data_IF_444127695474
#
_entry.id   IF_444127695474
#
_cell.length_a   1.000
_cell.length_b   1.000
_cell.length_c   1.000
_cell.angle_alpha   90.00
_cell.angle_beta   90.00
_cell.angle_gamma   90.00
#
_symmetry.space_group_name_H-M   'P 1'
#
loop_
_entity.id
_entity.type
_entity.pdbx_description
1 polymer ?
#
# COMPACT_ATOMS: atom_id res chain seq x y z
N UNK A 1 39.57 -27.23 10.65
CA UNK A 1 39.16 -28.42 10.93
C UNK A 1 37.84 -28.21 10.75
N UNK A 2 37.09 -28.42 9.87
CA UNK A 2 36.46 -29.73 9.46
C UNK A 2 35.89 -30.31 10.23
N UNK A 3 34.81 -30.56 9.54
CA UNK A 3 33.28 -31.67 9.67
C UNK A 3 32.06 -31.35 10.17
N UNK A 4 31.37 -31.01 8.56
CA UNK A 4 30.67 -32.02 8.04
C UNK A 4 29.82 -33.48 8.75
N UNK A 5 28.66 -32.82 8.75
CA UNK A 5 27.28 -34.08 8.17
C UNK A 5 27.00 -35.11 9.35
N UNK A 6 26.22 -35.68 9.69
CA UNK A 6 25.35 -36.96 9.37
C UNK A 6 24.06 -36.36 9.80
N UNK A 7 23.09 -36.29 8.22
CA UNK A 7 21.37 -36.22 7.99
C UNK A 7 20.95 -37.69 8.73
N UNK A 8 20.07 -37.72 9.41
CA UNK A 8 19.30 -38.87 9.27
C UNK A 8 17.76 -38.44 9.53
N UNK A 9 17.12 -38.31 8.65
CA UNK A 9 15.31 -39.22 8.69
C UNK A 9 14.43 -38.50 9.82
N UNK A 10 13.77 -37.61 9.27
CA UNK A 10 12.14 -37.16 9.51
C UNK A 10 11.66 -38.25 8.91
N UNK A 11 10.67 -39.22 9.78
CA UNK A 11 9.83 -39.70 9.29
C UNK A 11 8.96 -41.26 9.90
N UNK A 12 8.30 -40.95 10.25
CA UNK A 12 7.11 -41.45 11.27
C UNK A 12 5.44 -41.24 11.42
N UNK A 13 4.97 -40.70 10.48
CA UNK A 13 3.16 -40.22 11.39
C UNK A 13 2.73 -41.22 12.33
N UNK A 14 2.41 -40.39 13.33
CA UNK A 14 1.43 -41.02 14.15
C UNK A 14 -0.13 -41.32 13.84
N UNK A 15 -0.32 -42.62 12.95
CA UNK A 15 -1.65 -42.82 12.76
C UNK A 15 -2.84 -42.78 13.25
N UNK A 16 -3.81 -41.64 13.34
CA UNK A 16 -4.94 -41.95 13.91
C UNK A 16 -5.56 -42.32 14.39
N UNK A 17 -5.56 -44.08 14.67
CA UNK A 17 -6.27 -44.78 15.17
C UNK A 17 -7.74 -44.00 15.61
N UNK A 18 -8.79 -44.71 15.26
CA UNK A 18 -9.83 -44.32 15.76
C UNK A 18 -10.13 -44.89 17.19
N UNK A 19 -11.01 -44.31 17.86
CA UNK A 19 -12.81 -44.60 18.56
C UNK A 19 -12.23 -45.55 19.54
N UNK A 20 -12.17 -45.30 20.60
CA UNK A 20 -11.94 -46.53 21.83
C UNK A 20 -13.08 -45.52 22.85
N UNK A 21 -13.82 -45.36 23.10
CA UNK A 21 -14.78 -44.74 24.39
C UNK A 21 -14.74 -45.11 25.57
N UNK A 22 -13.43 -44.94 26.16
CA UNK A 22 -12.89 -45.11 27.27
C UNK A 22 -13.51 -44.60 28.74
N UNK A 23 -14.19 -44.91 29.87
CA UNK A 23 -14.77 -44.63 30.60
C UNK A 23 -14.63 -42.91 31.12
N UNK A 24 -15.11 -42.05 31.12
CA UNK A 24 -15.20 -40.80 31.68
C UNK A 24 -15.65 -40.84 33.58
N UNK A 25 -14.50 -40.77 33.89
CA UNK A 25 -14.91 -40.47 35.45
C UNK A 25 -13.21 -40.46 35.90
N UNK A 26 -11.86 -40.17 35.36
CA UNK A 26 -10.58 -39.56 35.74
C UNK A 26 -9.83 -38.76 34.81
N UNK A 27 -10.52 -38.67 33.37
CA UNK A 27 -9.31 -37.79 32.27
C UNK A 27 -9.62 -36.29 32.51
N UNK A 28 -11.02 -35.94 33.30
CA UNK A 28 -11.05 -34.28 33.47
C UNK A 28 -10.30 -33.45 34.98
N UNK A 29 -9.72 -34.80 35.76
CA UNK A 29 -9.01 -33.69 36.52
C UNK A 29 -7.16 -33.52 36.38
N UNK A 30 -7.14 -34.63 35.79
CA UNK A 30 -5.60 -34.66 35.16
C UNK A 30 -5.67 -33.47 34.54
N UNK A 31 -6.41 -33.70 33.74
CA UNK A 31 -6.45 -32.31 32.56
C UNK A 31 -6.58 -31.30 33.08
N UNK A 32 -7.81 -30.55 33.80
CA UNK A 32 -7.82 -29.65 34.72
C UNK A 32 -6.69 -29.07 35.49
N UNK A 33 -6.45 -30.03 36.05
CA UNK A 33 -5.16 -29.90 36.45
C UNK A 33 -3.38 -29.44 36.16
N UNK A 34 -3.65 -30.17 34.97
CA UNK A 34 -2.48 -29.86 33.86
C UNK A 34 -2.58 -28.09 33.33
N UNK A 35 -3.76 -27.84 32.73
CA UNK A 35 -4.13 -26.70 32.30
C UNK A 35 -3.73 -25.75 33.17
N UNK A 36 -4.52 -25.79 34.73
CA UNK A 36 -4.38 -25.27 35.57
C UNK A 36 -2.47 -24.82 36.00
N UNK A 37 -2.08 -25.68 36.21
CA UNK A 37 -0.81 -25.37 35.82
C UNK A 37 0.24 -24.74 34.68
N UNK A 38 -0.22 -24.87 33.26
CA UNK A 38 0.52 -24.60 32.41
C UNK A 38 -0.45 -22.68 32.24
N UNK A 39 -1.83 -22.65 32.65
CA UNK A 39 -2.16 -21.44 33.19
C UNK A 39 -1.50 -20.76 33.61
N UNK A 40 -1.01 -21.08 34.93
CA UNK A 40 -0.33 -20.16 36.08
C UNK A 40 1.30 -20.29 35.97
N UNK A 41 1.86 -20.54 34.65
CA UNK A 41 3.17 -20.66 34.03
C UNK A 41 3.16 -19.65 32.86
N UNK A 42 2.19 -19.68 32.33
CA UNK A 42 1.89 -18.32 31.34
C UNK A 42 1.42 -17.07 32.15
N UNK A 43 0.56 -17.03 33.49
CA UNK A 43 0.94 -15.83 33.46
C UNK A 43 1.81 -15.48 34.61
N UNK A 44 2.87 -16.07 35.03
CA UNK A 44 3.90 -15.85 35.45
C UNK A 44 4.88 -15.31 34.27
N UNK A 45 4.61 -15.76 33.46
CA UNK A 45 5.68 -15.17 32.48
C UNK A 45 5.68 -13.78 32.26
N UNK A 46 6.48 -13.65 32.36
CA UNK A 46 6.94 -11.48 32.15
C UNK A 46 7.35 -11.61 30.81
N UNK A 47 7.48 -12.37 29.81
CA UNK A 47 7.82 -11.83 28.76
C UNK A 47 6.48 -11.55 27.78
N UNK A 48 5.22 -11.62 28.69
CA UNK A 48 3.98 -11.63 28.00
C UNK A 48 3.06 -10.51 28.84
N UNK A 49 3.12 -9.41 28.07
CA UNK A 49 1.98 -8.43 28.84
C UNK A 49 0.98 -8.77 28.97
N UNK A 50 0.28 -9.28 29.99
CA UNK A 50 -1.12 -9.32 30.15
C UNK A 50 -1.88 -8.54 30.74
N UNK A 51 -1.46 -7.40 31.23
CA UNK A 51 -1.94 -6.17 31.66
C UNK A 51 -1.76 -4.88 31.01
N UNK A 52 -2.91 -4.25 30.41
CA UNK A 52 -2.76 -2.94 29.88
C UNK A 52 -2.32 -2.23 31.26
N UNK A 53 -0.92 -1.40 31.14
CA UNK A 53 -0.92 -0.44 32.26
C UNK A 53 -1.94 0.75 32.14
N UNK A 54 -2.37 1.00 33.26
CA UNK A 54 -3.61 2.09 33.15
C UNK A 54 -2.97 3.51 32.34
N UNK A 55 -3.30 4.17 31.46
CA UNK A 55 -2.38 5.26 30.84
C UNK A 55 -2.71 5.99 31.70
N UNK A 56 -1.42 6.41 32.62
CA UNK A 56 -1.67 7.76 33.24
C UNK A 56 -1.32 8.82 31.87
N UNK A 57 -2.35 9.77 31.95
CA UNK A 57 -2.22 11.33 31.30
C UNK A 57 -1.05 11.94 31.83
N UNK A 58 -0.04 12.12 31.15
CA UNK A 58 1.04 13.14 31.03
C UNK A 58 0.21 14.34 31.70
N UNK A 59 0.87 14.59 32.89
CA UNK A 59 0.78 16.47 32.40
C UNK A 59 1.51 17.20 31.67
N UNK A 60 0.94 18.14 30.46
CA UNK A 60 1.54 18.72 29.45
C UNK A 60 2.98 19.15 30.05
N UNK A 61 3.96 19.31 29.20
CA UNK A 61 5.04 19.78 29.59
C UNK A 61 5.37 21.62 29.93
N UNK A 62 6.40 21.43 30.63
CA UNK A 62 6.51 23.00 30.67
C UNK A 62 6.59 23.92 29.94
N UNK A 63 7.25 23.29 28.73
CA UNK A 63 7.90 24.06 27.33
C UNK A 63 6.20 24.01 26.30
N UNK A 64 5.19 23.25 26.87
CA UNK A 64 4.00 23.20 26.18
C UNK A 64 2.94 24.25 26.57
N UNK A 65 3.21 24.28 28.04
CA UNK A 65 2.51 25.73 28.45
C UNK A 65 2.29 26.90 27.65
N UNK A 66 3.45 27.64 27.53
CA UNK A 66 3.40 28.87 27.05
C UNK A 66 2.39 28.69 25.18
N UNK A 67 2.93 27.90 24.58
CA UNK A 67 2.29 27.39 23.41
C UNK A 67 0.56 27.28 23.82
N UNK A 68 -0.05 26.68 24.80
CA UNK A 68 -1.41 26.59 25.15
C UNK A 68 -1.70 27.77 25.21
N UNK A 69 -0.94 28.66 26.61
CA UNK A 69 -2.04 29.89 26.14
C UNK A 69 -1.78 30.95 25.27
N UNK A 70 -0.59 30.68 24.57
CA UNK A 70 -1.01 31.66 23.65
C UNK A 70 -1.96 31.43 22.48
N UNK A 71 -1.83 29.95 22.29
CA UNK A 71 -3.21 29.58 21.32
C UNK A 71 -4.33 29.90 22.02
N UNK A 72 -4.70 29.90 23.14
CA UNK A 72 -6.32 30.12 24.25
C UNK A 72 -6.30 31.81 23.83
N UNK A 73 -5.65 32.31 23.70
CA UNK A 73 -5.92 33.80 23.39
C UNK A 73 -5.95 34.09 21.90
N UNK A 74 -5.64 33.64 21.07
CA UNK A 74 -5.21 33.57 19.83
C UNK A 74 -7.26 32.50 19.35
N UNK A 75 -7.43 31.36 20.18
CA UNK A 75 -8.53 31.07 19.95
C UNK A 75 -10.15 32.11 19.33
N UNK A 76 -10.16 33.02 19.94
CA UNK A 76 -11.44 33.85 19.78
C UNK A 76 -11.11 34.47 17.86
N UNK A 77 -10.00 34.25 17.36
CA UNK A 77 -9.42 35.23 16.47
C UNK A 77 -9.10 34.61 15.56
N UNK A 78 -9.36 32.80 15.24
CA UNK A 78 -8.94 31.84 14.81
C UNK A 78 -10.57 31.04 13.78
N UNK A 79 -11.66 31.93 14.67
CA UNK A 79 -13.02 32.06 14.09
C UNK A 79 -13.17 32.68 12.90
N UNK A 80 -12.65 33.76 13.28
CA UNK A 80 -12.76 35.30 12.03
C UNK A 80 -11.66 34.66 10.65
N UNK A 81 -10.36 33.93 11.28
CA UNK A 81 -9.50 33.70 10.29
C UNK A 81 -10.59 32.58 9.25
N UNK A 82 -11.29 31.42 10.04
CA UNK A 82 -11.81 30.33 9.51
C UNK A 82 -12.41 31.18 8.48
N UNK A 83 -13.46 32.15 8.99
CA UNK A 83 -15.02 32.60 8.25
C UNK A 83 -13.90 33.46 6.87
N UNK A 84 -12.78 34.31 7.06
CA UNK A 84 -12.11 34.93 6.12
C UNK A 84 -11.98 33.95 4.89
N UNK A 85 -11.10 33.06 5.58
CA UNK A 85 -10.71 32.19 4.84
C UNK A 85 -11.98 31.27 3.45
N UNK A 86 -13.25 31.04 4.35
CA UNK A 86 -14.30 30.82 3.92
C UNK A 86 -14.93 31.34 2.65
N UNK A 87 -15.07 32.65 3.00
CA UNK A 87 -15.48 33.88 2.27
C UNK A 87 -14.47 34.27 1.13
N UNK A 88 -13.12 34.07 1.15
CA UNK A 88 -11.90 33.88 -0.01
C UNK A 88 -12.31 33.39 -0.94
N UNK A 89 -12.35 31.90 -0.52
CA UNK A 89 -12.33 30.92 -1.07
C UNK A 89 -13.63 30.77 -2.18
N UNK A 90 -14.82 31.13 -1.47
CA UNK A 90 -16.23 31.18 -1.68
C UNK A 90 -16.15 32.53 -3.26
N UNK A 91 -15.67 33.70 -2.96
CA UNK A 91 -15.20 35.33 -3.47
C UNK A 91 -14.09 34.32 -4.48
N UNK A 92 -13.38 33.23 -4.77
CA UNK A 92 -12.50 33.03 -5.63
C UNK A 92 -13.32 31.41 -6.55
N UNK A 93 -14.10 31.16 -6.19
CA UNK A 93 -15.13 30.31 -6.83
C UNK A 93 -15.85 31.11 -7.61
N UNK A 94 -16.82 32.18 -7.06
CA UNK A 94 -17.47 33.02 -7.50
C UNK A 94 -16.70 33.98 -8.46
N UNK A 95 -15.47 34.45 -8.88
CA UNK A 95 -14.76 34.58 -9.59
C UNK A 95 -14.32 33.60 -10.54
N UNK A 96 -14.24 32.33 -10.27
CA UNK A 96 -14.01 31.38 -11.55
C UNK A 96 -15.29 31.25 -12.30
N UNK A 97 -16.30 31.50 -11.47
CA UNK A 97 -17.72 31.23 -12.53
C UNK A 97 -18.08 32.30 -13.53
N UNK A 98 -17.29 33.46 -12.58
CA UNK A 98 -17.90 35.02 -13.89
C UNK A 98 -16.82 34.72 -14.86
N UNK A 99 -15.53 34.32 -14.55
CA UNK A 99 -14.05 34.56 -15.53
C UNK A 99 -15.39 33.19 -16.60
N UNK A 100 -15.56 31.75 -16.43
CA UNK A 100 -16.31 31.04 -17.23
C UNK A 100 -17.06 31.31 -18.49
N UNK A 101 -17.84 32.15 -17.04
CA UNK A 101 -19.42 32.91 -18.13
C UNK A 101 -19.10 33.56 -18.91
N UNK A 102 -17.80 34.54 -18.90
CA UNK A 102 -17.47 35.08 -19.62
C UNK A 102 -16.62 34.98 -21.14
N UNK A 103 -16.18 33.71 -20.81
CA UNK A 103 -15.95 33.32 -22.25
C UNK A 103 -14.17 33.72 -21.86
N UNK A 104 -13.91 33.78 -20.83
CA UNK A 104 -12.12 34.35 -20.51
C UNK A 104 -11.56 32.97 -20.00
N UNK A 105 -11.51 31.96 -21.50
CA UNK A 105 -10.90 30.97 -21.25
C UNK A 105 -9.35 31.27 -20.48
N UNK A 106 -9.24 30.66 -19.74
CA UNK A 106 -7.79 31.15 -18.70
C UNK A 106 -7.12 29.82 -19.51
N UNK A 107 -6.63 29.45 -20.60
CA UNK A 107 -5.37 28.63 -20.84
C UNK A 107 -4.38 28.70 -19.86
N UNK A 108 -4.49 27.85 -18.74
CA UNK A 108 -3.47 27.63 -18.28
C UNK A 108 -1.80 27.51 -18.94
N UNK A 109 -1.14 28.12 -18.45
CA UNK A 109 -0.05 28.44 -19.39
C UNK A 109 0.99 26.89 -19.15
N UNK A 110 0.84 26.31 -17.84
CA UNK A 110 1.19 24.77 -18.16
C UNK A 110 0.66 23.78 -18.81
N UNK A 111 -0.91 23.77 -19.75
CA UNK A 111 -1.06 22.68 -20.35
C UNK A 111 -0.75 23.06 -21.88
N UNK A 112 0.31 24.29 -22.26
CA UNK A 112 0.57 24.69 -23.77
C UNK A 112 1.97 24.23 -24.07
N UNK A 113 2.72 24.23 -23.36
CA UNK A 113 3.59 23.49 -24.12
C UNK A 113 3.71 22.03 -25.07
N UNK A 114 2.84 21.90 -25.53
CA UNK A 114 2.65 20.40 -26.22
C UNK A 114 1.35 20.66 -26.97
N UNK A 115 1.06 21.43 -28.04
CA UNK A 115 0.40 21.45 -29.15
C UNK A 115 1.32 22.53 -30.29
N UNK A 116 2.09 22.50 -31.17
CA UNK A 116 2.21 21.70 -32.54
C UNK A 116 3.15 21.40 -32.96
N UNK A 117 3.79 20.23 -33.37
CA UNK A 117 4.00 20.10 -34.69
C UNK A 117 3.92 18.80 -34.78
N UNK A 118 3.18 18.73 -36.73
CA UNK A 118 2.28 17.60 -37.01
C UNK A 118 3.47 16.73 -37.63
N UNK A 119 3.28 15.38 -36.79
CA UNK A 119 3.83 14.41 -38.06
C UNK A 119 2.69 13.24 -37.60
N UNK A 120 1.57 12.92 -38.93
CA UNK A 120 1.40 11.62 -39.18
C UNK A 120 1.82 10.58 -38.41
N UNK A 121 1.94 9.93 -37.37
CA UNK A 121 1.90 8.26 -37.35
C UNK A 121 1.05 7.80 -35.93
N UNK A 122 -0.03 7.24 -36.03
CA UNK A 122 -0.43 7.04 -34.92
C UNK A 122 -0.74 7.55 -33.53
N UNK A 123 -2.03 8.73 -33.41
CA UNK A 123 -1.93 9.05 -31.90
C UNK A 123 -2.19 7.74 -31.17
N UNK A 124 -1.43 7.09 -30.29
CA UNK A 124 -2.21 6.44 -29.24
C UNK A 124 -2.11 7.40 -28.03
N UNK A 125 -3.60 7.89 -27.63
CA UNK A 125 -3.45 9.28 -26.36
C UNK A 125 -2.68 8.80 -25.53
N UNK A 126 -3.25 7.22 -24.77
CA UNK A 126 -2.70 6.59 -23.51
C UNK A 126 -0.96 6.42 -23.51
N UNK A 127 -0.21 6.22 -24.85
CA UNK A 127 1.40 5.34 -24.72
C UNK A 127 2.02 6.64 -24.22
N UNK A 128 1.81 7.51 -25.12
CA UNK A 128 2.83 8.83 -24.28
C UNK A 128 3.09 9.26 -22.53
N UNK A 129 2.26 8.77 -21.76
CA UNK A 129 1.96 9.11 -20.56
C UNK A 129 2.94 8.00 -20.03
N UNK A 130 2.41 6.88 -20.18
CA UNK A 130 3.32 5.34 -20.10
C UNK A 130 4.59 5.65 -20.82
N UNK A 131 5.13 5.80 -22.06
CA UNK A 131 6.41 6.09 -22.33
C UNK A 131 7.16 7.09 -21.62
N UNK A 132 6.18 8.57 -20.98
CA UNK A 132 7.53 9.31 -20.13
C UNK A 132 7.70 8.38 -18.59
N UNK A 133 6.57 8.09 -18.73
CA UNK A 133 6.94 7.06 -17.01
C UNK A 133 7.74 5.96 -16.99
N UNK A 134 7.85 5.12 -17.94
CA UNK A 134 8.84 4.03 -18.06
C UNK A 134 10.72 4.71 -18.98
N UNK A 135 10.32 5.81 -19.00
CA UNK A 135 11.59 6.84 -19.35
C UNK A 135 12.04 6.94 -17.67
N UNK A 136 11.59 7.34 -16.81
CA UNK A 136 11.88 7.63 -15.12
C UNK A 136 12.15 6.75 -14.36
N UNK A 137 11.58 5.76 -14.68
CA UNK A 137 11.72 4.07 -13.97
C UNK A 137 13.05 3.33 -14.68
N UNK A 138 13.54 3.72 -15.95
CA UNK A 138 14.54 3.22 -17.03
C UNK A 138 15.70 4.32 -16.11
N UNK A 139 15.26 5.07 -16.13
CA UNK A 139 16.27 6.43 -15.35
C UNK A 139 17.21 5.61 -13.66
N UNK A 140 15.71 5.20 -13.02
CA UNK A 140 16.18 4.60 -11.26
C UNK A 140 16.84 3.08 -11.86
N UNK A 141 16.66 2.62 -12.95
CA UNK A 141 17.63 1.34 -13.01
C UNK A 141 18.97 1.43 -13.56
N UNK A 142 19.05 2.25 -14.07
CA UNK A 142 20.38 2.69 -14.99
C UNK A 142 21.16 3.19 -13.36
N UNK A 143 20.29 3.78 -12.51
CA UNK A 143 21.39 4.18 -10.99
C UNK A 143 21.72 2.57 -10.56
N UNK A 144 21.48 1.59 -10.80
CA UNK A 144 20.96 0.17 -10.29
C UNK A 144 19.90 0.24 -9.08
N UNK A 145 19.04 0.88 -9.05
CA UNK A 145 17.74 1.33 -7.81
C UNK A 145 16.78 0.33 -8.73
N UNK A 146 16.63 -1.03 -9.00
CA UNK A 146 15.87 -1.73 -9.49
C UNK A 146 14.37 -1.74 -8.61
N UNK A 147 15.09 -1.72 -7.05
CA UNK A 147 13.96 -2.02 -6.32
C UNK A 147 12.91 -0.61 -5.95
N UNK A 148 13.63 0.06 -6.15
CA UNK A 148 12.36 1.53 -6.51
C UNK A 148 12.03 1.60 -7.82
N UNK A 149 12.49 1.16 -9.05
CA UNK A 149 12.42 1.45 -10.53
C UNK A 149 10.50 0.67 -10.59
N UNK A 150 10.69 -0.44 -9.94
CA UNK A 150 9.59 -1.66 -9.97
C UNK A 150 8.71 -1.26 -8.87
N UNK A 151 9.26 -0.58 -7.63
CA UNK A 151 7.97 0.12 -6.94
C UNK A 151 7.63 1.08 -7.28
N UNK A 152 7.85 2.01 -8.28
CA UNK A 152 7.09 3.11 -9.32
C UNK A 152 6.58 2.23 -10.25
N UNK A 153 6.96 1.43 -11.16
CA UNK A 153 5.80 0.51 -11.84
C UNK A 153 4.59 0.17 -11.33
N UNK A 154 4.98 -0.20 -10.06
CA UNK A 154 3.30 -0.97 -9.02
C UNK A 154 2.77 0.58 -8.75
N UNK A 155 2.92 1.34 -8.45
CA UNK A 155 2.18 3.13 -7.92
C UNK A 155 1.62 3.28 -8.88
N UNK A 156 2.66 2.90 -10.33
CA UNK A 156 1.69 3.70 -11.52
C UNK A 156 0.50 3.08 -11.78
N UNK A 157 0.71 1.70 -11.77
CA UNK A 157 0.04 0.39 -12.05
C UNK A 157 -1.60 0.87 -11.28
N UNK A 158 -1.39 0.85 -10.19
CA UNK A 158 -2.55 1.04 -8.93
C UNK A 158 -3.14 2.74 -9.46
N UNK A 159 -2.84 3.61 -10.01
CA UNK A 159 -3.28 5.03 -10.33
C UNK A 159 -3.62 4.50 -11.63
N UNK A 160 -3.47 3.95 -12.33
CA UNK A 160 -4.44 3.57 -13.26
C UNK A 160 -5.61 2.69 -13.71
N UNK A 161 -5.39 1.85 -12.59
CA UNK A 161 -6.65 1.00 -11.97
C UNK A 161 -7.36 2.21 -11.66
N UNK A 162 -6.87 2.68 -10.22
CA UNK A 162 -8.19 4.01 -10.27
C UNK A 162 -8.91 4.81 -11.02
N UNK A 163 -8.30 5.30 -12.36
CA UNK A 163 -8.31 6.12 -12.92
C UNK A 163 -9.83 5.02 -13.70
N UNK A 164 -9.46 3.55 -14.03
CA UNK A 164 -10.80 3.06 -15.05
C UNK A 164 -11.58 2.34 -14.03
N UNK A 165 -11.23 2.15 -12.65
CA UNK A 165 -12.26 1.72 -11.87
C UNK A 165 -12.43 1.93 -10.45
N UNK A 166 -12.44 3.31 -10.11
CA UNK A 166 -12.78 4.54 -9.22
C UNK A 166 -13.70 3.98 -8.13
N UNK A 167 -14.43 2.97 -8.36
CA UNK A 167 -15.59 2.88 -7.34
C UNK A 167 -14.89 1.07 -6.64
N UNK A 168 -13.90 0.49 -7.09
CA UNK A 168 -13.26 -0.78 -6.88
C UNK A 168 -12.53 -0.41 -5.54
N UNK A 169 -11.63 0.22 -6.53
CA UNK A 169 -10.15 0.43 -4.92
C UNK A 169 -10.54 0.92 -3.54
N UNK A 170 -10.14 0.70 -2.74
CA UNK A 170 -10.24 0.91 -1.60
C UNK A 170 -9.09 0.90 -0.71
N UNK A 171 -8.47 2.01 -0.08
CA UNK A 171 -7.42 2.44 0.59
C UNK A 171 -7.04 0.50 1.45
N UNK A 172 -8.00 0.05 2.22
CA UNK A 172 -7.58 -0.98 3.00
C UNK A 172 -7.28 -2.44 1.71
N UNK A 173 -6.94 -1.91 0.39
CA UNK A 173 -6.98 -2.92 -1.09
C UNK A 173 -5.37 -3.50 -0.63
N UNK A 174 -4.63 -4.92 -0.60
CA UNK A 174 -3.58 -4.70 -0.85
C UNK A 174 -3.22 -5.08 -2.06
N UNK A 175 -2.17 -4.79 -2.53
CA UNK A 175 -1.53 -5.36 -3.83
C UNK A 175 -2.27 -6.66 -4.58
N UNK A 176 -1.85 -7.56 -3.66
CA UNK A 176 -2.30 -8.71 -4.22
C UNK A 176 -3.88 -9.39 -4.20
N UNK A 177 -4.50 -8.39 -3.34
CA UNK A 177 -6.01 -7.99 -3.12
C UNK A 177 -6.25 -7.77 -4.80
N UNK A 178 -6.42 -6.39 -4.89
CA UNK A 178 -6.23 -6.03 -6.51
C UNK A 178 -5.76 -7.24 -7.61
N UNK A 179 -4.96 -7.42 -7.63
CA UNK A 179 -3.94 -8.30 -8.32
C UNK A 179 -4.93 -10.52 -8.44
N UNK A 180 -6.27 -10.24 -7.41
CA UNK A 180 -7.04 -11.77 -7.40
C UNK A 180 -8.75 -10.54 -7.67
N UNK A 181 -8.76 -9.66 -7.65
CA UNK A 181 -10.04 -9.11 -8.46
C UNK A 181 -10.46 -9.63 -9.41
N UNK A 182 -12.21 -9.99 -9.11
CA UNK A 182 -12.39 -10.55 -10.87
C UNK A 182 -13.19 -9.00 -11.38
N UNK A 183 -13.11 -7.96 -10.60
CA UNK A 183 -13.63 -6.73 -11.64
C UNK A 183 -12.45 -6.27 -12.76
N UNK A 184 -11.48 -6.52 -12.42
CA UNK A 184 -9.99 -6.79 -13.46
C UNK A 184 -10.46 -7.71 -14.85
N UNK A 185 -9.93 -6.97 -16.10
CA UNK A 185 -9.70 -7.96 -17.12
C UNK A 185 -8.84 -8.85 -16.91
N UNK A 186 -8.96 -10.20 -17.21
CA UNK A 186 -7.63 -11.63 -17.19
C UNK A 186 -6.59 -10.87 -17.32
N UNK A 187 -6.56 -10.40 -18.96
CA UNK A 187 -5.01 -9.97 -19.10
C UNK A 187 -4.56 -9.24 -18.36
N UNK A 188 -5.38 -7.67 -17.54
CA UNK A 188 -4.75 -6.61 -16.92
C UNK A 188 -4.31 -7.29 -15.95
N UNK A 189 -5.12 -8.33 -15.20
CA UNK A 189 -5.20 -8.87 -13.50
C UNK A 189 -3.97 -9.70 -13.93
N UNK A 190 -3.43 -10.48 -15.04
CA UNK A 190 -2.71 -11.08 -15.00
C UNK A 190 -1.13 -10.71 -14.60
N UNK A 191 -0.82 -9.62 -15.68
CA UNK A 191 0.19 -8.82 -15.80
C UNK A 191 0.54 -7.48 -14.94
N UNK A 192 -0.70 -7.44 -13.91
CA UNK A 192 -0.46 -6.58 -12.91
C UNK A 192 0.22 -7.85 -11.22
N UNK A 193 -0.39 -8.85 -11.37
CA UNK A 193 -0.39 -9.95 -10.72
C UNK A 193 1.66 -10.33 -10.60
N UNK A 194 2.20 -10.14 -11.79
CA UNK A 194 3.36 -10.57 -12.26
C UNK A 194 4.22 -9.15 -11.46
N UNK A 195 3.79 -8.24 -11.48
CA UNK A 195 4.78 -6.66 -10.68
C UNK A 195 4.15 -6.91 -9.94
N UNK A 196 3.31 -7.18 -8.60
CA UNK A 196 3.11 -7.13 -7.57
C UNK A 196 3.55 -8.20 -7.07
N UNK A 197 4.23 -9.61 -7.83
CA UNK A 197 4.50 -10.65 -6.90
C UNK A 197 6.32 -10.49 -6.82
N UNK A 198 6.75 -9.38 -7.85
CA UNK A 198 7.69 -9.24 -8.13
C UNK A 198 8.40 -8.32 -6.88
N UNK A 199 7.32 -7.23 -6.61
CA UNK A 199 7.68 -6.40 -5.60
C UNK A 199 7.65 -6.76 -4.33
N UNK A 200 6.39 -7.78 -3.67
CA UNK A 200 6.41 -8.58 -2.72
C UNK A 200 7.37 -9.07 -2.52
N UNK A 201 7.91 -9.80 -3.27
CA UNK A 201 9.50 -10.90 -3.06
C UNK A 201 10.40 -10.12 -2.44
N UNK A 202 10.22 -8.60 -3.13
CA UNK A 202 11.31 -7.65 -2.43
C UNK A 202 11.40 -7.09 -1.46
N UNK A 203 10.26 -6.91 -1.12
CA UNK A 203 9.52 -6.24 0.08
C UNK A 203 9.85 -7.13 1.47
N UNK A 204 9.10 -8.34 1.19
CA UNK A 204 9.12 -9.20 2.16
C UNK A 204 10.06 -10.11 2.29
N UNK A 205 10.34 -10.88 1.43
CA UNK A 205 11.65 -11.98 1.69
C UNK A 205 13.07 -11.12 1.32
N UNK A 206 13.06 -9.95 1.15
CA UNK A 206 14.53 -9.52 1.53
C UNK A 206 15.22 -9.53 0.14
N UNK A 207 14.66 -10.04 -0.90
CA UNK A 207 15.48 -10.30 -2.06
C UNK A 207 15.65 -9.24 -2.91
N UNK A 208 16.53 -8.97 -2.87
CA UNK A 208 16.52 -7.15 -3.87
C UNK A 208 16.45 -7.52 -5.33
N UNK A 209 15.72 -6.95 -6.32
CA UNK A 209 14.86 -6.68 -7.38
C UNK A 209 16.39 -6.90 -8.30
N UNK A 210 16.76 -7.76 -8.58
CA UNK A 210 18.15 -7.71 -9.89
C UNK A 210 17.57 -7.16 -11.21
N UNK A 211 18.63 -6.68 -11.86
CA UNK A 211 18.62 -6.57 -13.62
C UNK A 211 17.46 -7.42 -14.30
N UNK A 212 17.31 -8.44 -13.89
CA UNK A 212 15.94 -9.57 -14.45
C UNK A 212 14.75 -8.74 -13.83
N UNK A 213 15.05 -9.10 -12.31
CA UNK A 213 13.60 -8.85 -12.06
C UNK A 213 13.00 -7.46 -12.79
N UNK A 214 13.89 -6.33 -12.89
CA UNK A 214 13.11 -5.31 -13.31
C UNK A 214 12.74 -5.29 -14.57
N UNK A 215 13.45 -6.12 -15.23
CA UNK A 215 13.14 -6.85 -16.88
C UNK A 215 11.90 -7.34 -17.31
N UNK A 216 11.59 -8.38 -15.92
CA UNK A 216 9.95 -9.01 -16.07
C UNK A 216 9.26 -7.53 -15.87
N UNK A 217 9.32 -7.06 -14.36
CA UNK A 217 8.20 -5.87 -14.22
C UNK A 217 7.98 -4.99 -15.28
N UNK A 218 8.95 -4.57 -16.08
CA UNK A 218 9.19 -3.90 -17.22
C UNK A 218 8.25 -4.55 -18.33
N UNK A 219 8.32 -5.56 -18.85
CA UNK A 219 7.39 -5.94 -19.52
C UNK A 219 6.30 -6.29 -19.08
N UNK A 220 5.96 -6.54 -17.91
CA UNK A 220 4.60 -6.77 -17.35
C UNK A 220 3.84 -5.47 -17.56
N UNK A 221 4.57 -4.66 -16.93
CA UNK A 221 3.26 -2.85 -16.99
C UNK A 221 3.60 -2.74 -18.61
N UNK A 222 4.30 -2.85 -19.38
CA UNK A 222 4.22 -2.50 -20.96
C UNK A 222 3.00 -3.80 -21.47
N UNK A 223 2.76 -5.32 -21.04
CA UNK A 223 1.41 -5.52 -21.47
C UNK A 223 0.40 -4.76 -20.79
N UNK A 224 0.60 -4.46 -19.48
CA UNK A 224 -0.59 -3.94 -18.67
C UNK A 224 -0.71 -2.53 -19.42
N UNK A 225 -0.19 -1.89 -19.71
CA UNK A 225 -0.73 -0.64 -20.34
C UNK A 225 -1.39 -0.56 -21.52
N UNK A 226 -0.94 -1.43 -22.84
CA UNK A 226 -1.66 -1.82 -23.93
C UNK A 226 -2.89 -1.55 -23.72
N UNK A 227 -3.85 -0.80 -24.45
CA UNK A 227 -5.40 -0.82 -24.19
C UNK A 227 -5.98 -2.54 -24.56
N UNK A 228 -5.68 -2.93 -25.53
CA UNK A 228 -5.34 -4.45 -25.55
C UNK A 228 -5.95 -5.56 -24.45
N UNK A 229 -4.87 -5.33 -23.16
CA UNK A 229 -4.99 -5.93 -21.64
C UNK A 229 -6.79 -5.52 -20.94
N UNK A 230 -6.81 -4.61 -22.00
CA UNK A 230 -8.17 -4.08 -20.95
C UNK A 230 -9.33 -4.01 -21.63
N UNK A 231 -9.70 -4.79 -23.06
CA UNK A 231 -10.49 -4.60 -23.92
C UNK A 231 -11.32 -5.88 -23.18
#
# INVERSE_FOLDING_TARGET
MQFLFCIATVGAEPQVAGGERVANAGLGTADAEWLAKMHKQLLADNSIQFGLPALVQPEPPEWLKPLLEMLERLGPYMIYLFWAAVISGAAIILLLIVLEVKGVAWRLPWRRARKETEAEEAWRPDAGAAQILLSEADALAARGDYDEAVHLLLRRSVADIAGRLPDFLRPSLTSRDIANAPSLPARARGAFSEIARIVEAALFARRPVGAEGWQQARGAYERFAFRDAWA
#
